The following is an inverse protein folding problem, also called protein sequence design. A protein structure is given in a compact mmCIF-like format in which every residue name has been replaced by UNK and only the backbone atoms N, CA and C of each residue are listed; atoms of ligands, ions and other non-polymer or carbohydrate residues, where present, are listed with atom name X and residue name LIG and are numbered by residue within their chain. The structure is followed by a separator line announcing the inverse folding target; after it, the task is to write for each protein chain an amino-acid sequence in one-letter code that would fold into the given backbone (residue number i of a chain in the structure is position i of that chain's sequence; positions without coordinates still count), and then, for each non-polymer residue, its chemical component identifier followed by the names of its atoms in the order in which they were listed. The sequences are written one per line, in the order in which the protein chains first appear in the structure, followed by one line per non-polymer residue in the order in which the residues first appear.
data_IF_466753565157
#
_entry.id   IF_466753565157
#
_cell.length_a   1.000
_cell.length_b   1.000
_cell.length_c   1.000
_cell.angle_alpha   90.00
_cell.angle_beta   90.00
_cell.angle_gamma   90.00
#
_symmetry.space_group_name_H-M   'P 1'
#
loop_
_entity.id
_entity.type
_entity.pdbx_description
1 polymer ?
#
# COMPACT_ATOMS: atom_id res chain seq x y z
N UNK A 1 21.65 5.58 -23.83
CA UNK A 1 22.02 4.92 -22.63
C UNK A 1 23.01 3.30 -22.63
N UNK A 2 23.84 3.32 -21.40
CA UNK A 2 24.63 2.19 -22.12
C UNK A 2 23.62 1.05 -21.66
N UNK A 3 23.25 0.29 -22.63
CA UNK A 3 22.28 -1.38 -22.21
C UNK A 3 22.76 -2.06 -20.98
N UNK A 4 24.51 -2.03 -20.86
CA UNK A 4 24.56 -2.81 -19.22
C UNK A 4 23.98 -2.06 -18.37
N UNK A 5 24.32 -0.52 -18.17
CA UNK A 5 23.36 0.78 -17.57
C UNK A 5 22.15 0.57 -17.21
N UNK A 6 21.60 0.17 -18.13
CA UNK A 6 20.07 0.09 -18.43
C UNK A 6 19.03 -1.22 -17.37
N UNK A 7 19.89 -1.99 -17.91
CA UNK A 7 19.56 -3.62 -17.23
C UNK A 7 20.14 -3.46 -15.61
N UNK A 8 20.90 -2.64 -15.32
CA UNK A 8 21.15 -3.20 -13.86
C UNK A 8 20.19 -2.09 -13.11
N UNK A 9 19.97 -0.50 -13.62
CA UNK A 9 19.13 -0.19 -13.09
C UNK A 9 17.66 -0.66 -12.82
N UNK A 10 17.13 -1.70 -14.17
CA UNK A 10 16.25 -2.13 -14.00
C UNK A 10 16.09 -3.19 -13.10
N UNK A 11 17.21 -3.43 -12.26
CA UNK A 11 17.21 -4.68 -11.74
C UNK A 11 17.32 -3.95 -10.58
N UNK A 12 17.36 -2.93 -10.16
CA UNK A 12 18.02 -2.59 -8.96
C UNK A 12 16.58 -1.92 -8.90
N UNK A 13 15.77 -1.75 -9.37
CA UNK A 13 14.25 -0.71 -9.30
C UNK A 13 13.04 -1.75 -8.85
N UNK A 14 13.46 -3.08 -9.97
CA UNK A 14 12.66 -4.18 -9.38
C UNK A 14 12.65 -4.43 -8.54
N UNK A 15 13.90 -4.60 -7.31
CA UNK A 15 13.82 -5.36 -6.17
C UNK A 15 13.70 -3.91 -4.54
N UNK A 16 13.75 -2.63 -5.29
CA UNK A 16 13.38 -2.05 -4.67
C UNK A 16 11.37 -2.11 -4.53
N UNK A 17 11.57 -2.11 -5.86
CA UNK A 17 9.54 -2.25 -5.55
C UNK A 17 8.91 -3.50 -4.90
N UNK A 18 9.47 -4.44 -5.32
CA UNK A 18 8.89 -6.00 -4.17
C UNK A 18 9.27 -5.73 -2.99
N UNK A 19 10.62 -4.73 -2.46
CA UNK A 19 10.72 -4.44 -0.95
C UNK A 19 9.38 -3.67 -0.54
N UNK A 20 9.10 -2.47 -1.06
CA UNK A 20 8.31 -1.87 -0.75
C UNK A 20 6.80 -2.15 -1.05
N UNK A 21 6.68 -3.60 -1.80
CA UNK A 21 5.52 -4.06 -1.90
C UNK A 21 5.12 -4.82 -0.40
N UNK A 22 6.53 -5.74 0.14
CA UNK A 22 6.58 -5.92 1.41
C UNK A 22 6.06 -5.38 2.49
N UNK A 23 6.95 -3.83 2.38
CA UNK A 23 6.74 -3.04 3.35
C UNK A 23 5.26 -2.83 3.81
N UNK A 24 4.16 -2.20 1.99
CA UNK A 24 3.31 -2.29 2.11
C UNK A 24 2.17 -3.92 2.58
N UNK A 25 2.08 -4.54 2.38
CA UNK A 25 1.65 -5.66 2.80
C UNK A 25 1.36 -6.48 4.15
N UNK A 26 2.77 -5.45 4.35
CA UNK A 26 3.40 -5.72 6.37
C UNK A 26 1.66 -5.17 7.32
N UNK A 27 0.96 -4.32 6.84
CA UNK A 27 -0.01 -3.61 7.32
C UNK A 27 -1.22 -4.13 6.92
N UNK A 28 -1.22 -5.08 5.82
CA UNK A 28 -2.44 -6.10 5.78
C UNK A 28 -2.14 -7.42 6.41
N UNK A 29 -0.82 -8.22 6.63
CA UNK A 29 -0.97 -9.26 7.32
C UNK A 29 -1.47 -8.55 8.38
N UNK A 30 -0.55 -7.70 9.17
CA UNK A 30 -0.97 -7.05 10.71
C UNK A 30 -2.23 -6.82 10.70
N UNK A 31 -2.86 -6.38 10.00
CA UNK A 31 -4.56 -6.01 10.08
C UNK A 31 -5.62 -7.46 10.26
N UNK A 32 -4.68 -8.57 9.89
CA UNK A 32 -5.51 -9.84 9.97
C UNK A 32 -5.10 -10.20 11.44
N UNK A 33 -3.94 -10.27 12.22
CA UNK A 33 -3.16 -10.66 13.37
C UNK A 33 -4.10 -10.15 14.18
N UNK A 34 -3.81 -8.65 14.23
CA UNK A 34 -4.99 -7.65 15.10
C UNK A 34 -6.07 -8.03 15.01
N UNK A 35 -6.99 -8.46 14.02
CA UNK A 35 -8.37 -8.99 14.42
C UNK A 35 -8.53 -10.10 15.06
N UNK A 36 -7.50 -10.81 15.11
CA UNK A 36 -7.25 -12.11 15.72
C UNK A 36 -7.49 -12.38 17.02
N UNK A 37 -6.49 -10.98 17.67
CA UNK A 37 -6.16 -10.46 18.90
C UNK A 37 -7.23 -9.86 19.42
N UNK A 38 -7.96 -9.27 18.28
CA UNK A 38 -9.36 -8.50 19.23
C UNK A 38 -10.92 -9.51 19.14
N UNK A 39 -10.54 -10.00 20.49
CA UNK A 39 -11.62 -10.71 20.77
C UNK A 39 -13.07 -9.92 21.30
N UNK A 40 -13.97 -10.86 21.48
CA UNK A 40 -14.75 -10.42 22.56
C UNK A 40 -15.00 -9.81 23.97
N UNK A 41 -14.12 -10.67 24.58
CA UNK A 41 -13.50 -10.31 26.13
C UNK A 41 -12.18 -9.51 26.24
N UNK A 42 -11.82 -8.63 25.49
CA UNK A 42 -10.33 -8.00 25.44
C UNK A 42 -11.45 -6.73 26.27
N UNK A 43 -10.51 -6.08 27.25
CA UNK A 43 -10.73 -4.52 27.80
C UNK A 43 -11.11 -4.18 27.18
N UNK A 44 -11.75 -2.71 26.78
CA UNK A 44 -12.10 -1.84 26.16
C UNK A 44 -10.40 -1.02 26.14
N UNK A 45 -9.67 -0.69 27.13
CA UNK A 45 -8.09 -0.49 27.23
C UNK A 45 -7.30 -1.14 26.14
N UNK A 46 -7.21 -2.95 26.30
CA UNK A 46 -6.71 -3.40 25.55
C UNK A 46 -7.18 -3.70 24.40
N UNK A 47 -8.06 -3.33 23.95
CA UNK A 47 -8.56 -3.38 22.41
C UNK A 47 -8.34 -1.57 21.34
N UNK A 48 -8.36 -0.79 22.22
CA UNK A 48 -7.59 0.28 22.30
C UNK A 48 -6.32 0.27 22.12
N UNK A 49 -5.55 -0.54 22.95
CA UNK A 49 -3.77 -0.83 22.61
C UNK A 49 -3.67 -1.41 21.79
N UNK A 50 -3.80 -2.56 21.14
CA UNK A 50 -4.23 -2.98 19.47
C UNK A 50 -4.56 -2.32 18.76
N UNK A 51 -5.49 -1.61 18.55
CA UNK A 51 -6.08 -0.87 17.88
C UNK A 51 -4.74 0.35 17.18
N UNK A 52 -4.37 0.82 17.91
CA UNK A 52 -3.60 1.98 18.57
C UNK A 52 -1.71 1.14 17.83
N UNK A 53 -1.68 0.08 18.04
CA UNK A 53 -0.29 -0.77 17.84
C UNK A 53 -1.02 -0.89 16.37
N UNK A 54 -1.87 -1.36 15.79
CA UNK A 54 -2.36 -1.68 14.19
C UNK A 54 -2.12 -0.15 13.47
N UNK A 55 -2.51 0.52 13.59
CA UNK A 55 -2.30 1.79 13.39
C UNK A 55 -1.17 1.93 13.36
N UNK A 56 -0.30 2.04 13.85
CA UNK A 56 0.74 2.57 14.04
C UNK A 56 2.07 1.78 12.68
N UNK A 57 1.49 0.17 12.57
CA UNK A 57 1.94 -0.57 12.03
C UNK A 57 1.53 -0.44 10.13
N UNK A 58 0.42 -0.12 10.24
CA UNK A 58 -0.32 0.24 8.92
C UNK A 58 -0.06 1.49 8.28
N UNK A 59 0.05 2.37 9.22
CA UNK A 59 0.49 4.06 8.91
C UNK A 59 1.98 3.73 8.47
N UNK A 60 2.77 3.19 9.11
CA UNK A 60 4.01 2.75 8.40
C UNK A 60 4.12 2.32 7.28
N UNK A 61 3.59 1.23 7.49
CA UNK A 61 3.57 0.36 5.41
C UNK A 61 2.61 1.15 4.72
N UNK A 62 2.30 1.93 5.14
CA UNK A 62 1.54 3.00 4.17
C UNK A 62 2.23 4.16 3.61
N UNK A 63 3.32 4.69 4.37
CA UNK A 63 4.24 5.66 4.58
C UNK A 63 4.80 5.78 4.05
N UNK A 64 5.86 4.75 3.85
CA UNK A 64 6.92 4.10 3.28
C UNK A 64 6.52 3.02 2.31
N UNK A 65 5.74 2.11 2.35
CA UNK A 65 5.46 1.04 1.19
C UNK A 65 4.95 2.02 0.14
N UNK A 66 3.59 2.65 0.79
CA UNK A 66 2.93 3.21 -0.57
C UNK A 66 3.44 4.29 -1.72
N UNK A 67 4.66 5.35 -1.07
CA UNK A 67 5.29 6.22 -2.13
C UNK A 67 6.44 5.57 -2.40
N UNK A 68 6.93 4.09 -1.68
CA UNK A 68 8.20 3.13 -2.24
C UNK A 68 7.77 2.30 -3.52
N UNK A 69 6.50 2.08 -3.49
CA UNK A 69 5.96 1.32 -4.61
C UNK A 69 5.67 2.47 -6.05
N UNK A 70 4.85 3.57 -5.56
CA UNK A 70 4.71 4.53 -6.36
C UNK A 70 5.87 5.03 -7.30
N UNK A 71 6.87 5.28 -6.38
CA UNK A 71 7.97 6.08 -6.88
C UNK A 71 9.09 4.99 -7.86
N UNK A 72 9.09 3.85 -7.22
CA UNK A 72 9.53 2.76 -8.39
C UNK A 72 8.95 2.62 -9.42
N UNK A 73 7.48 2.04 -9.09
CA UNK A 73 6.64 1.84 -10.26
C UNK A 73 6.34 2.96 -11.70
N UNK A 74 6.63 4.28 -11.46
CA UNK A 74 6.79 5.13 -12.22
C UNK A 74 8.62 5.08 -12.83
N UNK A 75 8.92 4.83 -12.05
CA UNK A 75 10.81 4.87 -12.56
C UNK A 75 10.94 3.80 -13.83
N UNK A 76 10.16 2.37 -13.16
CA UNK A 76 10.18 1.14 -13.92
C UNK A 76 9.37 1.27 -15.21
N UNK A 77 8.47 2.00 -15.21
CA UNK A 77 7.33 2.53 -16.27
C UNK A 77 8.22 3.22 -17.59
N UNK A 78 8.97 4.17 -16.64
CA UNK A 78 9.75 4.66 -17.78
C UNK A 78 11.16 4.46 -18.37
N UNK A 79 11.38 3.24 -17.52
CA UNK A 79 12.76 2.51 -18.09
C UNK A 79 12.44 1.69 -18.97
N UNK A 80 11.09 0.79 -19.43
CA UNK A 80 10.27 -0.27 -19.90
C UNK A 80 9.63 0.63 -21.10
N UNK A 81 9.38 1.96 -21.63
CA UNK A 81 8.75 2.41 -22.41
C UNK A 81 7.54 1.90 -22.62
N UNK A 82 7.20 1.44 -21.20
CA UNK A 82 5.33 0.98 -21.70
C UNK A 82 4.57 2.47 -21.44
N UNK A 83 3.53 2.67 -22.12
CA UNK A 83 2.24 3.92 -22.34
C UNK A 83 1.92 3.94 -20.54
N UNK A 84 2.26 5.39 -20.59
CA UNK A 84 1.70 5.74 -19.20
C UNK A 84 0.03 6.10 -19.53
N UNK A 85 -0.66 5.61 -18.66
CA UNK A 85 -2.04 6.49 -18.52
C UNK A 85 -2.67 5.53 -20.12
N UNK A 86 -2.43 4.40 -20.88
CA UNK A 86 -2.98 4.77 -22.00
C UNK A 86 -2.57 5.29 -22.94
N UNK A 87 -1.61 6.28 -23.11
CA UNK A 87 -0.73 6.92 -24.15
C UNK A 87 -0.66 5.96 -25.26
N UNK A 88 -0.60 4.70 -25.59
CA UNK A 88 0.03 4.02 -26.37
C UNK A 88 -1.11 2.53 -26.28
N UNK A 89 -0.45 1.44 -27.16
CA UNK A 89 -0.96 0.15 -27.37
C UNK A 89 -0.29 -0.60 -25.79
N UNK A 90 -1.38 -0.09 -24.52
CA UNK A 90 -1.24 -0.61 -23.43
C UNK A 90 -2.63 -1.43 -22.97
N UNK A 91 -1.95 -3.13 -22.68
CA UNK A 91 -2.29 -3.90 -22.39
C UNK A 91 -3.79 -3.83 -21.15
N UNK A 92 -4.60 -4.56 -21.20
CA UNK A 92 -5.95 -3.92 -20.65
C UNK A 92 -5.66 -4.04 -18.80
N UNK A 93 -5.07 -5.25 -18.74
CA UNK A 93 -4.83 -5.61 -17.48
C UNK A 93 -3.51 -4.54 -16.91
N UNK A 94 -2.96 -4.00 -17.29
CA UNK A 94 -2.05 -2.80 -17.11
C UNK A 94 -2.63 -1.43 -16.93
N UNK A 95 -3.60 -1.41 -17.83
CA UNK A 95 -4.62 -0.13 -17.89
C UNK A 95 -5.50 -0.39 -16.37
N UNK A 96 -6.10 -1.75 -15.87
CA UNK A 96 -6.84 -1.76 -14.91
C UNK A 96 -6.02 -1.72 -13.70
N UNK A 97 -4.36 -1.74 -13.52
CA UNK A 97 -3.52 -1.50 -12.59
C UNK A 97 -3.24 -0.18 -12.15
N UNK A 98 -2.99 0.44 -13.52
CA UNK A 98 -2.29 2.12 -13.56
C UNK A 98 -4.05 2.66 -12.88
N UNK A 99 -5.15 2.23 -13.08
CA UNK A 99 -6.43 2.67 -12.64
C UNK A 99 -6.71 2.48 -10.98
N UNK A 100 -6.99 1.55 -10.33
CA UNK A 100 -6.28 1.04 -8.92
C UNK A 100 -5.40 1.86 -8.30
N UNK A 101 -4.58 1.83 -9.05
CA UNK A 101 -3.17 2.65 -8.22
C UNK A 101 -3.52 3.94 -8.61
N UNK A 102 -4.43 4.93 -9.07
CA UNK A 102 -4.35 6.12 -9.37
C UNK A 102 -5.81 6.23 -7.95
N UNK A 103 -6.54 5.53 -7.99
CA UNK A 103 -8.05 5.64 -6.84
C UNK A 103 -7.25 5.10 -5.37
N UNK A 104 -6.29 4.34 -5.33
CA UNK A 104 -5.51 4.29 -3.85
C UNK A 104 -4.56 5.27 -3.70
N UNK A 105 -4.28 6.00 -4.32
CA UNK A 105 -3.56 7.64 -4.12
C UNK A 105 -4.21 8.27 -3.68
N UNK A 106 -5.35 8.45 -4.11
CA UNK A 106 -6.06 9.53 -4.39
C UNK A 106 -7.33 9.48 -2.48
N UNK A 107 -7.13 7.97 -2.17
CA UNK A 107 -8.12 7.76 -0.91
C UNK A 107 -6.68 8.16 0.13
N UNK A 108 -5.50 7.76 -0.21
CA UNK A 108 -5.14 8.06 0.46
C UNK A 108 -4.47 9.15 1.26
N UNK A 109 -4.17 10.11 -0.19
CA UNK A 109 -4.00 11.44 0.69
C UNK A 109 -4.67 12.24 1.10
N UNK A 110 -6.58 11.58 0.35
CA UNK A 110 -7.55 12.58 0.66
C UNK A 110 -8.18 12.22 1.51
N UNK A 111 -8.01 10.75 2.04
CA UNK A 111 -8.59 10.52 3.20
C UNK A 111 -8.02 9.93 3.98
N UNK A 112 -6.45 9.38 4.42
CA UNK A 112 -5.93 8.48 5.01
C UNK A 112 -5.00 9.79 5.40
N UNK A 113 -4.28 10.15 4.84
CA UNK A 113 -3.46 11.02 5.31
C UNK A 113 -4.03 12.37 6.16
N UNK A 114 -4.73 12.88 6.23
CA UNK A 114 -5.29 14.18 6.58
C UNK A 114 -5.97 13.09 8.45
N UNK A 115 -6.65 12.33 7.82
CA UNK A 115 -7.20 11.18 9.12
C UNK A 115 -6.16 10.58 9.99
N UNK A 116 -4.43 10.47 9.73
CA UNK A 116 -3.82 9.97 10.24
C UNK A 116 -3.45 11.15 11.71
N UNK A 117 -2.79 12.11 11.00
CA UNK A 117 -2.95 13.79 11.81
C UNK A 117 -3.26 13.52 12.57
N UNK A 118 -4.89 13.99 12.51
CA UNK A 118 -5.92 13.56 13.62
C UNK A 118 -6.07 12.74 14.42
N UNK A 119 -5.91 11.35 14.11
CA UNK A 119 -5.66 10.39 15.01
C UNK A 119 -4.43 10.77 15.86
N UNK A 120 -3.18 11.15 15.14
CA UNK A 120 -1.93 11.24 15.99
C UNK A 120 -1.98 12.27 16.98
N UNK A 121 -2.66 13.69 16.52
CA UNK A 121 -3.39 14.26 18.02
C UNK A 121 -4.23 13.71 18.83
N UNK A 122 -4.91 12.92 18.26
CA UNK A 122 -6.36 12.64 19.44
C UNK A 122 -5.74 11.53 20.64
N UNK A 123 -4.29 11.08 19.78
CA UNK A 123 -3.56 9.94 20.68
C UNK A 123 -2.85 10.75 21.79
N UNK A 124 -2.24 11.60 20.83
CA UNK A 124 -1.70 12.63 22.45
C UNK A 124 -2.47 13.55 23.11
N UNK A 125 -3.39 13.92 22.98
CA UNK A 125 -4.50 14.22 24.06
C UNK A 125 -5.26 13.10 24.71
N UNK A 126 -5.32 12.16 23.68
CA UNK A 126 -6.01 11.05 25.25
C UNK A 126 -4.86 10.63 25.82
N UNK A 127 -3.63 10.35 25.74
CA UNK A 127 -2.60 10.57 27.11
C UNK A 127 -2.40 10.93 27.78
N UNK A 128 -2.87 12.45 27.79
CA UNK A 128 -2.94 13.35 28.48
C UNK A 128 -4.28 13.28 29.53
N UNK A 129 -5.21 13.39 28.79
CA UNK A 129 -6.51 13.23 29.31
C UNK A 129 -7.56 11.90 29.38
N UNK A 130 -6.90 11.14 29.10
CA UNK A 130 -8.11 9.50 29.18
C UNK A 130 -9.43 9.91 28.00
N UNK A 131 -9.76 11.40 27.72
CA UNK A 131 -10.40 11.11 26.92
C UNK A 131 -9.93 10.21 25.20
N UNK A 132 -10.81 9.17 25.11
CA UNK A 132 -11.02 8.60 23.69
C UNK A 132 -11.46 9.04 22.71
N UNK A 133 -12.94 9.47 23.05
CA UNK A 133 -14.36 9.40 21.88
C UNK A 133 -13.98 9.94 20.73
N UNK A 134 -13.19 10.95 20.48
CA UNK A 134 -12.39 11.18 18.71
C UNK A 134 -11.65 10.36 18.18
N UNK A 135 -11.15 9.29 19.02
CA UNK A 135 -10.02 8.03 18.83
C UNK A 135 -11.23 7.03 18.15
N UNK A 136 -12.40 7.13 19.05
CA UNK A 136 -13.28 5.96 18.40
C UNK A 136 -14.21 6.15 17.28
N UNK A 137 -13.91 7.21 17.01
CA UNK A 137 -15.04 8.04 15.98
C UNK A 137 -14.07 7.88 14.45
N UNK A 138 -13.16 8.16 14.59
CA UNK A 138 -11.53 8.07 13.45
C UNK A 138 -11.55 6.99 12.66
N UNK A 139 -11.21 6.44 14.26
CA UNK A 139 -10.31 5.17 13.64
C UNK A 139 -11.14 3.50 12.46
N UNK A 140 -12.39 4.00 12.87
CA UNK A 140 -13.45 3.10 11.95
C UNK A 140 -13.17 2.94 10.30
N UNK A 141 -13.55 4.75 10.37
CA UNK A 141 -13.48 5.20 9.06
C UNK A 141 -11.82 4.80 8.30
N UNK A 142 -10.91 5.46 9.27
CA UNK A 142 -9.61 4.92 8.36
C UNK A 142 -9.03 3.40 8.44
N UNK A 143 -9.69 2.52 8.90
CA UNK A 143 -9.78 0.64 9.08
C UNK A 143 -10.63 0.61 7.93
N UNK A 144 -11.44 0.78 7.90
CA UNK A 144 -12.34 0.98 5.95
C UNK A 144 -11.91 1.11 4.80
N UNK A 145 -11.24 2.42 4.94
CA UNK A 145 -10.64 2.93 3.84
C UNK A 145 -9.18 1.93 3.53
N UNK A 146 -8.51 1.92 4.79
CA UNK A 146 -7.65 1.45 4.40
C UNK A 146 -7.21 -0.13 3.88
N UNK A 147 -8.83 -0.59 4.47
CA UNK A 147 -9.16 -2.07 3.48
C UNK A 147 -9.47 -2.08 1.75
N UNK A 148 -10.20 -1.24 2.25
CA UNK A 148 -10.14 -0.97 0.57
C UNK A 148 -8.62 -0.97 -0.18
N UNK A 149 -7.89 0.05 -0.28
CA UNK A 149 -6.99 0.15 -0.52
C UNK A 149 -5.94 -1.15 -0.61
N UNK A 150 -6.04 -1.97 0.40
CA UNK A 150 -5.76 -3.27 0.85
C UNK A 150 -5.68 -4.48 -0.48
N UNK A 151 -7.44 -3.87 -0.49
CA UNK A 151 -8.21 -5.03 -1.51
C UNK A 151 -7.39 -4.41 -3.20
N UNK A 152 -7.27 -3.04 -3.09
CA UNK A 152 -6.80 -2.65 -4.40
C UNK A 152 -5.53 -3.41 -4.68
N UNK A 153 -4.79 -3.41 -3.97
CA UNK A 153 -3.21 -3.37 -4.16
C UNK A 153 -2.94 -4.96 -4.29
N UNK A 154 -3.88 -5.62 -3.55
CA UNK A 154 -4.54 -6.98 -3.86
C UNK A 154 -4.35 -7.53 -5.41
N UNK A 155 -5.46 -7.26 -5.93
CA UNK A 155 -5.79 -7.53 -6.93
C UNK A 155 -4.82 -6.92 -8.39
N UNK A 156 -3.62 -5.43 -8.31
CA UNK A 156 -2.84 -5.21 -8.52
C UNK A 156 -1.59 -5.55 -8.59
N UNK A 157 -1.56 -6.41 -7.81
CA UNK A 157 -0.29 -8.15 -7.78
C UNK A 157 -0.88 -9.41 -8.13
N UNK A 158 -2.19 -9.52 -8.37
CA UNK A 158 -2.74 -10.67 -9.28
C UNK A 158 -2.64 -10.27 -10.48
N UNK A 159 -3.07 -8.83 -11.05
CA UNK A 159 -2.95 -8.54 -12.42
C UNK A 159 -1.77 -8.87 -12.92
N UNK A 160 -0.39 -7.99 -12.29
CA UNK A 160 0.84 -8.66 -12.42
C UNK A 160 1.45 -9.67 -12.48
N UNK A 161 0.93 -10.62 -11.78
CA UNK A 161 0.94 -11.87 -12.24
C UNK A 161 0.47 -12.93 -13.16
N UNK A 162 -0.67 -12.51 -13.48
CA UNK A 162 -1.54 -12.72 -14.48
C UNK A 162 -0.89 -12.43 -15.53
N UNK A 163 -0.37 -11.08 -15.78
CA UNK A 163 -0.06 -10.17 -17.53
C UNK A 163 1.30 -10.88 -16.91
N UNK A 164 2.10 -11.02 -15.98
CA UNK A 164 3.15 -12.30 -16.15
C UNK A 164 3.03 -13.71 -16.80
N UNK A 165 1.93 -14.14 -16.51
CA UNK A 165 1.59 -15.41 -17.43
C UNK A 165 1.26 -16.09 -18.18
N UNK A 166 1.29 -14.66 -19.24
CA UNK A 166 1.37 -14.97 -20.70
C UNK A 166 3.07 -15.96 -21.19
N UNK A 167 3.71 -16.32 -19.75
CA UNK A 167 4.64 -17.36 -20.58
C UNK A 167 5.41 -16.79 -19.39
N UNK A 168 6.44 -18.23 -18.52
CA UNK A 168 8.20 -17.63 -18.13
C UNK A 168 8.77 -16.48 -18.78
N UNK A 169 8.81 -16.75 -20.03
CA UNK A 169 9.67 -16.02 -20.99
C UNK A 169 9.34 -14.21 -20.59
N UNK A 170 8.17 -14.40 -20.31
CA UNK A 170 7.53 -12.58 -20.28
C UNK A 170 7.91 -12.38 -19.68
N UNK A 171 7.80 -13.20 -17.95
CA UNK A 171 8.49 -12.60 -16.36
C UNK A 171 10.07 -12.29 -16.82
N UNK A 172 11.02 -13.27 -17.81
CA UNK A 172 11.92 -12.64 -18.04
C UNK A 172 12.28 -11.99 -18.61
N UNK A 173 11.43 -11.61 -19.79
CA UNK A 173 11.67 -10.47 -20.68
C UNK A 173 10.61 -8.88 -19.80
N UNK A 174 10.18 -9.72 -18.87
CA UNK A 174 9.48 -7.59 -17.79
C UNK A 174 11.10 -7.70 -16.96
N UNK A 175 11.98 -8.62 -16.79
CA UNK A 175 13.57 -8.33 -16.04
C UNK A 175 14.33 -8.84 -16.76
N UNK A 176 14.53 -8.11 -18.44
CA UNK A 176 15.38 -8.72 -19.42
C UNK A 176 15.13 -8.29 -20.37
#
# INVERSE_FOLDING_TARGET
MDPSLTLALRGIFVALHILFVVFWLMGFAASFVFRKLLTSDSSQQQAMALRMAQFRINNFGGAVGGPGVLVTGLILLGLVQWGFLGFGPTPLWLFIKQLGYVISLVLFMGIINPNAKKIRTAMDSAADSGNIAELQSLMPRMMQVGTVINIIIIVNVFLAAWGARGGLNSIINWFG
#
